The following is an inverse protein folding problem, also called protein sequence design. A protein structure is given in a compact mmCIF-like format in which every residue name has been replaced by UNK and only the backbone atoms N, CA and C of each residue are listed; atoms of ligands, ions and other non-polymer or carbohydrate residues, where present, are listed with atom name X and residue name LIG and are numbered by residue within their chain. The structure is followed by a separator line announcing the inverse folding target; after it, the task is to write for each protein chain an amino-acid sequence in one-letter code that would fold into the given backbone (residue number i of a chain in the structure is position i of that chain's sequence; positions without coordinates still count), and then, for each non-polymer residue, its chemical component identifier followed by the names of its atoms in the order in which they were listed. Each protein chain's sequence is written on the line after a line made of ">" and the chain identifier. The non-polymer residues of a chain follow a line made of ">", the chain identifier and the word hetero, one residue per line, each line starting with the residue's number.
data_IF_135130625878
#
_entry.id   IF_135130625878
#
_cell.length_a   1.000
_cell.length_b   1.000
_cell.length_c   1.000
_cell.angle_alpha   90.00
_cell.angle_beta   90.00
_cell.angle_gamma   90.00
#
_symmetry.space_group_name_H-M   'P 1'
#
loop_
_entity.id
_entity.type
_entity.pdbx_description
1 polymer ?
#
# COMPACT_ATOMS: atom_id res chain seq x y z
N UNK A 1 5.40 -2.53 17.96
CA UNK A 1 4.10 -2.20 16.95
C UNK A 1 2.70 -2.62 17.86
N UNK A 2 1.70 -1.50 17.22
CA UNK A 2 0.61 -1.81 18.01
C UNK A 2 -0.38 -2.32 17.06
N UNK A 3 -0.39 -3.28 17.88
CA UNK A 3 -1.76 -4.60 17.03
C UNK A 3 -2.86 -4.03 16.42
N UNK A 4 -3.06 -2.60 16.53
CA UNK A 4 -4.77 -2.15 15.72
C UNK A 4 -3.94 -2.08 14.39
N UNK A 5 -2.11 -1.70 13.86
CA UNK A 5 -1.65 -1.50 12.54
C UNK A 5 -1.90 -2.51 11.84
N UNK A 6 -1.45 -3.86 12.26
CA UNK A 6 -1.62 -5.26 11.50
C UNK A 6 -2.96 -5.81 11.57
N UNK A 7 -4.16 -5.34 12.52
CA UNK A 7 -5.11 -5.69 11.95
C UNK A 7 -5.91 -4.93 10.87
N UNK A 8 -5.96 -3.61 11.02
CA UNK A 8 -6.11 -2.54 9.82
C UNK A 8 -5.11 -3.45 8.28
N UNK A 9 -4.14 -3.38 8.59
CA UNK A 9 -3.37 -3.63 7.54
C UNK A 9 -4.23 -4.75 6.23
N UNK A 10 -4.19 -6.05 7.26
CA UNK A 10 -4.67 -7.27 7.12
C UNK A 10 -6.60 -7.09 6.90
N UNK A 11 -6.99 -6.16 7.19
CA UNK A 11 -8.03 -5.69 6.55
C UNK A 11 -8.32 -4.98 5.16
N UNK A 12 -7.84 -4.23 4.86
CA UNK A 12 -7.23 -3.14 3.74
C UNK A 12 -7.02 -4.77 2.59
N UNK A 13 -5.95 -5.13 3.42
CA UNK A 13 -5.70 -6.06 2.19
C UNK A 13 -6.70 -7.05 1.75
N UNK A 14 -7.41 -7.59 2.61
CA UNK A 14 -8.51 -8.70 2.37
C UNK A 14 -9.29 -7.74 1.65
N UNK A 15 -10.16 -6.95 1.45
CA UNK A 15 -10.90 -6.00 1.15
C UNK A 15 -10.18 -5.72 -0.28
N UNK A 16 -8.92 -5.84 -0.88
CA UNK A 16 -8.78 -5.64 -1.88
C UNK A 16 -8.96 -6.29 -3.12
N UNK A 17 -8.94 -6.47 -4.44
CA UNK A 17 -9.27 -7.35 -5.34
C UNK A 17 -8.19 -8.05 -5.95
N UNK A 18 -7.23 -8.04 -5.21
CA UNK A 18 -5.89 -8.82 -5.45
C UNK A 18 -6.13 -10.49 -6.22
N UNK A 19 -5.40 -11.29 -7.14
CA UNK A 19 -5.72 -12.42 -7.13
C UNK A 19 -5.61 -13.68 -6.62
N UNK A 20 -4.59 -13.19 -5.91
CA UNK A 20 -4.30 -14.47 -4.70
C UNK A 20 -4.27 -14.30 -3.32
N UNK A 21 -4.37 -15.17 -2.77
CA UNK A 21 -3.95 -15.29 -1.08
C UNK A 21 -1.90 -14.52 -1.16
N UNK A 22 -1.58 -14.78 -1.16
CA UNK A 22 -0.13 -14.26 -1.36
C UNK A 22 0.12 -12.92 -1.59
N UNK A 23 -0.56 -12.32 -2.54
CA UNK A 23 -0.32 -10.93 -2.94
C UNK A 23 -0.93 -9.92 -1.80
N UNK A 24 -2.26 -10.78 -0.88
CA UNK A 24 -3.09 -10.21 -0.09
C UNK A 24 -2.54 -9.91 1.49
N UNK A 25 -1.49 -10.76 1.55
CA UNK A 25 -0.43 -11.25 2.54
C UNK A 25 0.76 -10.14 2.06
N UNK A 26 1.04 -10.04 1.17
CA UNK A 26 2.19 -9.16 0.93
C UNK A 26 1.64 -8.32 0.94
N UNK A 27 0.72 -7.56 0.53
CA UNK A 27 0.04 -6.19 0.57
C UNK A 27 0.35 -5.34 2.13
N UNK A 28 -0.52 -6.88 3.12
CA UNK A 28 -0.81 -6.80 4.81
C UNK A 28 0.81 -6.04 5.25
N UNK A 29 1.72 -7.15 4.74
CA UNK A 29 3.11 -6.42 5.22
C UNK A 29 3.88 -5.47 4.79
N UNK A 30 3.56 -5.08 3.79
CA UNK A 30 4.03 -3.63 2.59
C UNK A 30 2.84 -2.68 3.28
N UNK A 31 1.76 -2.45 3.87
CA UNK A 31 1.00 -1.73 4.62
C UNK A 31 1.65 -1.60 5.91
N UNK A 32 1.74 -2.77 6.84
CA UNK A 32 2.65 -2.38 8.32
C UNK A 32 4.03 -2.16 8.25
N UNK A 33 4.82 -2.48 7.18
CA UNK A 33 6.42 -1.39 7.05
C UNK A 33 6.03 -0.55 6.83
N UNK A 34 4.92 0.38 5.93
CA UNK A 34 4.97 1.34 5.95
C UNK A 34 3.88 3.06 6.63
N UNK A 35 3.57 1.94 7.46
CA UNK A 35 2.58 2.88 8.91
C UNK A 35 3.81 2.50 9.87
N UNK A 36 4.63 1.78 9.94
CA UNK A 36 6.16 1.84 11.24
C UNK A 36 7.26 2.80 10.42
N UNK A 37 7.29 2.89 9.36
CA UNK A 37 8.40 3.71 9.14
C UNK A 37 8.00 4.73 7.58
N UNK A 38 6.79 5.93 7.88
CA UNK A 38 6.24 6.27 6.69
C UNK A 38 7.33 7.11 5.67
N UNK A 39 8.34 7.83 6.27
CA UNK A 39 9.52 8.42 5.71
C UNK A 39 10.62 7.44 4.83
N UNK A 40 10.65 5.84 5.73
CA UNK A 40 11.57 5.39 4.91
C UNK A 40 11.31 4.75 3.77
N UNK A 41 12.99 4.95 2.83
CA UNK A 41 12.82 4.18 1.71
C UNK A 41 12.13 2.45 1.55
N UNK A 42 11.85 2.12 0.60
CA UNK A 42 11.37 0.26 0.70
C UNK A 42 12.58 -0.39 1.75
N UNK A 43 14.03 -0.52 1.20
CA UNK A 43 14.71 -1.25 1.65
C UNK A 43 14.76 -0.96 3.10
N UNK A 44 14.62 0.13 3.73
CA UNK A 44 14.54 0.76 4.68
C UNK A 44 13.36 0.34 6.01
N UNK A 45 12.17 0.61 5.13
CA UNK A 45 11.34 -0.32 6.05
C UNK A 45 11.08 -1.16 6.12
N UNK A 46 11.66 -2.34 5.23
CA UNK A 46 11.93 -3.93 5.12
C UNK A 46 13.30 -3.95 6.14
N UNK A 47 13.18 -3.01 7.52
CA UNK A 47 14.59 -3.48 8.27
C UNK A 47 16.15 -3.88 7.40
N UNK A 48 16.20 -3.66 6.19
CA UNK A 48 17.50 -4.12 5.69
C UNK A 48 17.24 -5.41 4.99
N UNK A 49 16.27 -5.85 5.17
CA UNK A 49 15.55 -7.63 4.38
C UNK A 49 16.04 -7.17 2.41
N UNK A 50 16.87 -7.54 2.07
CA UNK A 50 16.96 -7.89 0.45
C UNK A 50 16.10 -8.69 0.09
N UNK A 51 15.57 -9.83 0.42
CA UNK A 51 14.40 -10.12 0.08
C UNK A 51 13.02 -9.52 0.45
N UNK A 52 12.60 -9.17 1.13
CA UNK A 52 11.60 -8.24 1.38
C UNK A 52 11.29 -7.19 0.59
N UNK A 53 12.36 -6.48 0.32
CA UNK A 53 12.36 -5.11 -0.15
C UNK A 53 12.61 -5.60 -1.97
N UNK A 54 13.07 -6.95 -2.49
CA UNK A 54 12.77 -7.24 -3.89
C UNK A 54 11.48 -7.88 -3.72
N UNK A 55 10.54 -8.30 -2.44
CA UNK A 55 9.24 -8.73 -2.68
C UNK A 55 8.44 -7.42 -3.31
N UNK A 56 8.51 -6.14 -2.46
CA UNK A 56 8.08 -5.29 -2.30
C UNK A 56 8.13 -4.35 -4.02
N UNK A 57 9.30 -4.74 -4.21
CA UNK A 57 9.43 -4.22 -5.68
C UNK A 57 8.49 -4.71 -6.60
N UNK A 58 8.96 -6.17 -6.74
CA UNK A 58 8.14 -7.31 -7.60
C UNK A 58 6.77 -6.96 -7.31
N UNK A 59 5.82 -6.49 -5.91
CA UNK A 59 4.72 -6.61 -5.96
C UNK A 59 4.13 -5.23 -6.52
N UNK A 60 4.95 -4.46 -6.57
CA UNK A 60 4.48 -3.02 -6.87
C UNK A 60 4.44 -2.80 -8.83
N UNK A 61 5.57 -3.71 -9.16
CA UNK A 61 6.02 -4.30 -10.79
C UNK A 61 5.16 -5.11 -11.43
N UNK A 62 4.56 -5.62 -10.19
CA UNK A 62 3.08 -6.96 -11.06
C UNK A 62 1.94 -5.83 -11.39
N UNK A 63 1.85 -6.40 -13.06
CA UNK A 63 0.79 -5.54 -13.89
C UNK A 63 -0.75 -6.02 -13.73
N UNK A 64 -1.02 -7.33 -12.21
CA UNK A 64 -2.03 -7.47 -11.58
C UNK A 64 -2.27 -6.95 -10.61
N UNK A 65 -1.60 -5.57 -9.92
CA UNK A 65 -1.74 -4.78 -8.98
C UNK A 65 -1.84 -3.66 -9.74
N UNK A 66 -2.76 -2.90 -9.70
CA UNK A 66 -2.81 -1.11 -9.78
C UNK A 66 -3.34 -0.46 -8.89
N UNK A 67 -3.63 1.41 -8.95
CA UNK A 67 -4.05 1.60 -7.76
C UNK A 67 -5.45 1.73 -7.47
N UNK A 68 -6.42 1.53 -8.32
CA UNK A 68 -7.63 1.13 -8.50
C UNK A 68 -8.22 -0.31 -7.40
N UNK A 69 -7.46 -1.13 -7.58
CA UNK A 69 -7.43 -2.12 -6.72
C UNK A 69 -7.02 -2.24 -5.20
N UNK A 70 -5.80 -1.44 -4.93
CA UNK A 70 -5.52 -0.50 -4.19
C UNK A 70 -6.49 0.25 -3.56
N UNK A 71 -6.98 1.29 -3.98
CA UNK A 71 -8.03 2.21 -3.33
C UNK A 71 -9.28 1.82 -2.96
N UNK A 72 -9.70 1.13 -3.94
CA UNK A 72 -10.92 -0.06 -3.40
C UNK A 72 -10.91 -0.88 -2.35
N UNK A 73 -9.89 -1.45 -1.31
CA UNK A 73 -9.52 -2.46 -0.24
C UNK A 73 -9.76 -0.85 0.72
N UNK A 74 -8.90 0.50 0.63
CA UNK A 74 -9.08 1.10 1.32
C UNK A 74 -10.25 2.11 1.26
N UNK A 75 -10.50 2.60 0.82
CA UNK A 75 -12.04 2.66 0.70
C UNK A 75 -13.06 2.07 1.55
N UNK A 76 -13.08 0.27 1.37
CA UNK A 76 -13.98 -0.10 2.04
C UNK A 76 -13.79 -0.58 3.19
N UNK A 77 -12.41 0.21 3.63
CA UNK A 77 -12.52 -0.25 5.46
C UNK A 77 -12.02 1.21 5.89
N UNK A 78 -12.63 2.25 5.13
CA UNK A 78 -12.72 3.51 5.21
C UNK A 78 -14.08 3.66 5.72
N UNK A 79 -15.23 2.73 4.48
CA UNK A 79 -16.42 2.81 4.38
C UNK A 79 -17.08 1.84 5.92
N UNK A 80 -16.40 1.27 5.88
CA UNK A 80 -16.88 0.29 7.06
C UNK A 80 -16.63 1.35 8.36
N UNK A 81 -15.51 1.53 8.35
CA UNK A 81 -15.57 2.72 9.88
C UNK A 81 -16.61 3.78 10.27
N UNK A 82 -17.36 4.29 9.04
CA UNK A 82 -17.98 5.34 8.93
C UNK A 82 -19.67 4.50 9.08
N UNK A 83 -19.91 3.48 8.98
CA UNK A 83 -20.83 2.66 9.57
C UNK A 83 -21.71 2.87 10.49
N UNK A 84 -20.95 3.17 11.87
CA UNK A 84 -21.34 3.36 12.90
C UNK A 84 -21.26 5.11 13.79
N UNK A 85 -20.74 5.82 12.70
CA UNK A 85 -20.67 6.78 12.46
C UNK A 85 -21.61 7.97 12.46
N UNK A 86 -22.70 8.94 13.47
CA UNK A 86 -23.61 9.16 13.60
C UNK A 86 -24.14 10.58 12.40
N UNK A 87 -22.82 11.22 12.16
CA UNK A 87 -22.55 12.03 10.92
C UNK A 87 -20.89 11.50 10.42
N UNK A 88 -20.86 12.04 9.04
CA UNK A 88 -19.85 11.83 8.15
C UNK A 88 -19.35 13.37 7.31
N UNK A 89 -18.31 13.67 7.61
CA UNK A 89 -17.97 14.98 7.20
C UNK A 89 -17.08 14.61 5.84
N UNK A 90 -17.37 14.76 4.47
CA UNK A 90 -16.45 14.30 2.99
C UNK A 90 -16.16 15.59 2.86
N UNK A 91 -14.58 15.92 3.41
CA UNK A 91 -13.71 16.56 3.06
C UNK A 91 -13.45 16.31 1.39
N UNK A 92 -13.27 17.34 0.69
CA UNK A 92 -12.71 17.15 -0.58
C UNK A 92 -11.46 18.19 -0.85
N UNK A 93 -10.51 17.80 -1.65
CA UNK A 93 -9.54 19.06 -2.35
C UNK A 93 -8.84 18.04 -3.33
N UNK A 94 -7.97 18.73 -4.58
CA UNK A 94 -7.17 18.65 -4.95
C UNK A 94 -6.01 18.48 -5.40
N UNK A 95 -4.99 17.86 -5.24
CA UNK A 95 -3.52 17.85 -5.44
C UNK A 95 -2.58 17.23 -6.51
N UNK A 96 -1.39 17.76 -6.91
CA UNK A 96 -0.95 16.84 -7.94
C UNK A 96 0.54 16.60 -7.66
N UNK A 97 0.87 15.37 -8.00
CA UNK A 97 2.13 14.72 -7.87
C UNK A 97 3.20 14.89 -8.72
N UNK A 98 4.06 15.74 -8.10
CA UNK A 98 5.46 16.30 -9.92
C UNK A 98 6.23 15.24 -9.17
N UNK A 99 6.52 14.68 -10.29
CA UNK A 99 7.81 13.49 -10.45
C UNK A 99 8.60 14.12 -11.37
N UNK A 100 8.85 15.48 -12.01
CA UNK A 100 10.04 16.06 -12.93
C UNK A 100 11.61 15.83 -12.45
N UNK A 101 11.93 15.37 -11.30
CA UNK A 101 13.00 14.94 -11.48
C UNK A 101 13.31 14.02 -11.03
N UNK A 102 12.59 12.85 -11.10
CA UNK A 102 13.01 11.42 -11.47
C UNK A 102 13.82 11.27 -12.72
N UNK A 103 14.89 10.46 -12.57
CA UNK A 103 15.65 9.83 -13.80
C UNK A 103 14.84 9.05 -14.25
N UNK A 104 14.38 8.94 -15.44
CA UNK A 104 14.09 7.45 -16.13
C UNK A 104 15.77 6.95 -16.48
N UNK A 105 15.32 5.74 -15.27
CA UNK A 105 16.38 4.06 -15.43
C UNK A 105 15.73 3.63 -16.41
N UNK A 106 17.03 4.17 -17.59
CA UNK A 106 16.60 3.10 -18.80
C UNK A 106 17.16 1.43 -18.73
N UNK A 107 16.84 0.83 -18.39
CA UNK A 107 17.32 -0.63 -18.37
C UNK A 107 17.78 -1.43 -19.78
N UNK A 108 19.12 -1.54 -18.97
CA UNK A 108 20.26 -1.59 -20.39
C UNK A 108 19.39 -2.66 -21.24
N UNK A 109 19.10 -2.50 -22.84
CA UNK A 109 19.01 -3.16 -23.26
C UNK A 109 19.85 -4.00 -24.20
N UNK A 110 19.73 -5.38 -23.28
CA UNK A 110 20.66 -6.76 -23.84
C UNK A 110 19.32 -7.94 -24.78
#
# INVERSE_FOLDING_TARGET
>A
MEITNIIWAEQVSAASALPDRRMKSRLSSIIADAIESPSASIPQATGGDAAQAKATYRFYANRRVNGSILNHGFGLETARRCIDQRCILVVHDTTTLNFTGLQHYRAGSD
#
